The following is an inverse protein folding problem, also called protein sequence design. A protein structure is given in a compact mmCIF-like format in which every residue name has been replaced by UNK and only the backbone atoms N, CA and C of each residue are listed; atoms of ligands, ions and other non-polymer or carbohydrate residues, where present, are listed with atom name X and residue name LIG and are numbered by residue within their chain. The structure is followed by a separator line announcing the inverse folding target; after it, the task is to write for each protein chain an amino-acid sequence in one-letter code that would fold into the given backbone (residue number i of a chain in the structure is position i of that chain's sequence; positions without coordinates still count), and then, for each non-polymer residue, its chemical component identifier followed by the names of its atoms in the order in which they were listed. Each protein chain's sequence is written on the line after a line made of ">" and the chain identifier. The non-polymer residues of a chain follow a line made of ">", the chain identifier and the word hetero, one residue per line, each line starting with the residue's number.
data_IF_082440008097
#
_entry.id   IF_082440008097
#
_cell.length_a   1.000
_cell.length_b   1.000
_cell.length_c   1.000
_cell.angle_alpha   90.00
_cell.angle_beta   90.00
_cell.angle_gamma   90.00
#
_symmetry.space_group_name_H-M   'P 1'
#
loop_
_entity.id
_entity.type
_entity.pdbx_description
1 polymer ?
#
# COMPACT_ATOMS: atom_id res chain seq x y z
N UNK A 1 -3.18 -11.81 18.21
CA UNK A 1 -2.89 -11.71 16.95
C UNK A 1 -1.51 -10.56 16.79
N UNK A 2 -0.23 -10.83 16.41
CA UNK A 2 1.01 -10.12 16.65
C UNK A 2 1.00 -9.19 15.29
N UNK A 3 0.02 -7.86 15.96
CA UNK A 3 -0.24 -6.56 15.00
C UNK A 3 1.23 -6.29 15.26
N UNK A 4 1.78 -5.81 14.38
CA UNK A 4 3.46 -5.38 14.15
C UNK A 4 3.38 -3.95 13.32
N UNK A 5 1.99 -3.86 12.53
CA UNK A 5 2.19 -2.12 12.28
C UNK A 5 0.90 -1.54 12.69
N UNK A 6 1.76 0.06 13.66
CA UNK A 6 0.61 0.82 14.18
C UNK A 6 -0.19 1.63 13.48
N UNK A 7 -1.42 2.39 13.94
CA UNK A 7 -2.50 2.68 12.81
C UNK A 7 -1.44 3.93 11.47
N UNK A 8 -0.15 4.85 11.99
CA UNK A 8 0.51 5.47 11.42
C UNK A 8 0.69 5.13 9.90
N UNK A 9 1.68 3.73 10.32
CA UNK A 9 2.11 3.31 9.00
C UNK A 9 0.84 2.46 8.19
N UNK A 10 -0.22 1.74 8.72
CA UNK A 10 -1.23 1.58 8.12
C UNK A 10 -1.98 2.97 7.23
N UNK A 11 -1.95 3.89 7.58
CA UNK A 11 -2.43 4.97 7.38
C UNK A 11 -1.51 5.54 5.92
N UNK A 12 -0.39 5.35 5.79
CA UNK A 12 0.18 5.73 4.86
C UNK A 12 0.28 5.15 3.84
N UNK A 13 0.39 3.70 4.12
CA UNK A 13 -0.07 2.57 2.79
C UNK A 13 -0.85 2.48 2.16
N UNK A 14 -2.73 3.10 3.07
CA UNK A 14 -3.52 2.79 2.46
C UNK A 14 -3.81 4.12 1.89
N UNK A 15 -2.63 5.58 2.10
CA UNK A 15 -3.24 7.21 1.39
C UNK A 15 -2.17 6.40 -0.13
N UNK A 16 -0.73 6.18 0.07
CA UNK A 16 0.00 5.57 -1.13
C UNK A 16 -0.80 4.93 -2.11
N UNK A 17 -1.24 3.62 -1.47
CA UNK A 17 -1.78 2.83 -2.42
C UNK A 17 -3.34 3.43 -3.05
N UNK A 18 -3.88 3.86 -2.77
CA UNK A 18 -4.77 4.76 -2.80
C UNK A 18 -4.41 5.92 -3.90
N UNK A 19 -3.76 6.76 -3.53
CA UNK A 19 -2.82 7.65 -4.75
C UNK A 19 -2.37 6.97 -6.02
N UNK A 20 -1.95 5.67 -5.64
CA UNK A 20 -1.12 5.05 -6.68
C UNK A 20 -2.46 3.99 -7.79
N UNK A 21 -3.49 3.80 -7.17
CA UNK A 21 -4.83 3.64 -7.65
C UNK A 21 -5.46 4.56 -8.36
N UNK A 22 -6.07 5.35 -7.82
CA UNK A 22 -6.62 6.79 -8.00
C UNK A 22 -6.31 7.27 -9.02
N UNK A 23 -5.09 7.99 -8.50
CA UNK A 23 -4.56 9.05 -9.86
C UNK A 23 -4.25 8.63 -10.85
N UNK A 24 -4.11 7.64 -11.44
CA UNK A 24 -4.34 6.97 -12.00
C UNK A 24 -5.42 7.03 -13.62
N UNK A 25 -6.40 6.81 -12.44
CA UNK A 25 -7.99 6.49 -13.18
C UNK A 25 -8.78 7.98 -12.90
N UNK A 26 -8.48 9.25 -11.99
CA UNK A 26 -9.34 10.36 -12.56
C UNK A 26 -8.14 10.91 -13.34
N UNK A 27 -6.62 11.26 -13.73
CA UNK A 27 -6.34 12.06 -14.33
C UNK A 27 -5.61 11.55 -15.58
N UNK A 28 -5.78 10.44 -16.03
CA UNK A 28 -4.97 9.73 -17.70
C UNK A 28 -3.85 9.56 -17.19
N UNK A 29 -2.68 10.43 -16.41
CA UNK A 29 -1.46 10.24 -16.51
C UNK A 29 -0.81 8.90 -16.84
N UNK A 30 -1.32 7.86 -16.70
CA UNK A 30 -0.65 6.50 -16.98
C UNK A 30 -1.91 6.09 -18.59
N UNK A 31 -2.62 6.81 -18.69
CA UNK A 31 -3.63 6.27 -20.08
C UNK A 31 -2.78 6.65 -21.22
N UNK A 32 -1.72 7.29 -21.62
CA UNK A 32 -0.85 7.07 -22.66
C UNK A 32 -0.06 6.01 -22.88
N UNK A 33 0.24 4.90 -21.84
CA UNK A 33 1.29 3.90 -21.83
C UNK A 33 0.48 3.02 -20.91
N UNK A 34 -0.26 1.72 -21.68
CA UNK A 34 -0.79 0.43 -21.09
C UNK A 34 -0.38 -0.21 -20.72
N UNK A 35 1.69 -0.27 -20.35
CA UNK A 35 1.98 -0.73 -19.60
C UNK A 35 1.87 -0.48 -17.94
N UNK A 36 2.37 1.13 -17.91
CA UNK A 36 2.33 2.31 -16.81
C UNK A 36 0.84 1.79 -15.93
N UNK A 37 0.19 1.80 -16.68
CA UNK A 37 -1.50 1.84 -16.40
C UNK A 37 -1.76 0.69 -15.28
N UNK A 38 -1.43 -0.75 -16.02
CA UNK A 38 -1.39 -1.77 -15.38
C UNK A 38 -0.60 -1.71 -13.94
N UNK A 39 0.35 -1.67 -14.36
CA UNK A 39 1.93 -1.29 -13.43
C UNK A 39 1.60 -0.64 -12.23
N UNK A 40 0.51 0.41 -12.25
CA UNK A 40 -0.04 1.18 -11.41
C UNK A 40 -0.91 0.55 -10.44
N UNK A 41 -1.68 0.06 -11.12
CA UNK A 41 -3.21 -0.77 -10.41
C UNK A 41 -2.73 -2.41 -9.50
N UNK A 42 -1.92 -2.76 -10.41
CA UNK A 42 -1.25 -3.52 -10.09
C UNK A 42 -0.53 -3.65 -8.65
N UNK A 43 0.50 -2.23 -8.37
CA UNK A 43 1.21 -2.10 -7.35
C UNK A 43 0.56 -1.39 -6.08
N UNK A 44 -0.96 -0.65 -6.25
CA UNK A 44 -1.82 0.12 -6.11
C UNK A 44 -2.46 -0.92 -4.88
N UNK A 45 -2.89 -1.95 -5.86
CA UNK A 45 -3.81 -3.37 -4.94
C UNK A 45 -2.89 -3.92 -4.06
N UNK A 46 -1.83 -4.20 -4.52
CA UNK A 46 -0.76 -5.10 -3.51
C UNK A 46 -0.66 -4.11 -2.03
N UNK A 47 -0.81 -2.68 -2.04
CA UNK A 47 -0.08 -1.88 -1.16
C UNK A 47 -1.78 -2.15 -0.62
N UNK A 48 -2.43 -1.99 -1.25
CA UNK A 48 -4.11 -1.77 -0.65
C UNK A 48 -4.42 -3.15 0.63
N UNK A 49 -4.26 -4.30 -0.02
CA UNK A 49 -4.59 -5.68 0.14
C UNK A 49 -2.85 -6.01 1.48
N UNK A 50 -2.12 -5.59 1.31
CA UNK A 50 -0.77 -5.49 2.70
C UNK A 50 -1.13 -4.56 3.99
N UNK A 51 -1.93 -3.45 3.06
CA UNK A 51 -2.42 -2.78 4.43
C UNK A 51 -3.72 -3.00 5.45
N UNK A 52 -4.55 -4.09 4.35
CA UNK A 52 -5.70 -4.62 4.89
C UNK A 52 -5.19 -5.77 5.85
N UNK A 53 -4.36 -6.39 5.41
CA UNK A 53 -3.93 -7.65 6.64
C UNK A 53 -3.66 -7.17 8.01
N UNK A 54 -3.60 -6.10 8.19
CA UNK A 54 -3.01 -5.29 9.61
C UNK A 54 -1.78 -6.26 9.80
N UNK A 55 -0.82 -7.15 8.78
CA UNK A 55 0.56 -7.84 9.37
C UNK A 55 1.46 -7.70 7.98
N UNK A 56 2.57 -7.04 8.16
CA UNK A 56 3.79 -6.29 7.27
C UNK A 56 4.59 -7.95 8.09
N UNK A 57 4.63 -8.63 6.90
CA UNK A 57 5.49 -10.23 6.89
C UNK A 57 7.30 -9.34 7.26
N UNK A 58 7.38 -8.40 6.46
CA UNK A 58 8.71 -7.69 6.23
C UNK A 58 9.15 -7.12 7.26
N UNK A 59 8.15 -6.34 8.08
CA UNK A 59 8.25 -6.01 9.70
C UNK A 59 8.98 -7.05 10.87
N UNK A 60 7.82 -8.11 10.48
CA UNK A 60 8.32 -8.86 11.06
C UNK A 60 9.63 -9.43 10.95
N UNK A 61 10.19 -9.90 10.22
CA UNK A 61 11.74 -10.67 9.56
C UNK A 61 12.83 -9.38 9.82
N UNK A 62 12.46 -7.94 10.04
CA UNK A 62 12.96 -6.74 10.43
C UNK A 62 13.19 -6.77 11.80
N UNK A 63 12.27 -7.47 12.33
CA UNK A 63 12.45 -7.21 14.06
C UNK A 63 11.11 -5.74 14.53
N UNK A 64 11.04 -5.12 13.42
CA UNK A 64 10.31 -3.37 13.86
C UNK A 64 9.05 -3.45 14.29
N UNK A 65 8.67 -3.30 15.15
CA UNK A 65 7.37 -3.07 16.09
C UNK A 65 7.19 -1.32 15.87
N UNK A 66 5.85 -1.13 15.13
CA UNK A 66 5.68 0.04 15.51
C UNK A 66 3.87 0.55 16.00
N UNK A 67 3.35 -0.84 16.53
CA UNK A 67 2.48 -0.41 17.51
C UNK A 67 3.17 -0.43 19.07
N UNK A 68 3.04 0.59 19.45
CA UNK A 68 2.88 1.13 20.46
C UNK A 68 1.82 0.61 21.38
N UNK A 69 2.45 -0.19 22.68
CA UNK A 69 1.29 -0.72 23.76
C UNK A 69 0.28 0.55 24.09
#
# INVERSE_FOLDING_TARGET
>A
MPCNIGIADRVVRVVIGLALTVLPLLTGFAAGSSWLWWAALVVGLVMLATAGMRFCPLYTVLGIRTCRP
#
